data_IF_415511118047
#
_entry.id   IF_415511118047
#
_cell.length_a   1.000
_cell.length_b   1.000
_cell.length_c   1.000
_cell.angle_alpha   90.00
_cell.angle_beta   90.00
_cell.angle_gamma   90.00
#
_symmetry.space_group_name_H-M   'P 1'
#
loop_
_entity.id
_entity.type
_entity.pdbx_description
1 polymer ?
#
# COMPACT_ATOMS: atom_id res chain seq x y z
N UNK A 1 4.19 12.79 83.21
CA UNK A 1 3.45 13.69 82.60
C UNK A 1 4.11 14.11 81.54
N UNK A 2 3.87 14.32 80.25
CA UNK A 2 2.56 14.01 79.69
C UNK A 2 3.06 13.20 77.93
N UNK A 3 2.24 12.30 77.40
CA UNK A 3 2.23 11.74 76.40
C UNK A 3 2.68 12.90 74.90
N UNK A 4 2.59 12.21 73.27
CA UNK A 4 2.18 12.57 72.35
C UNK A 4 3.74 13.45 71.49
N UNK A 5 4.00 12.60 70.33
CA UNK A 5 3.76 11.70 69.18
C UNK A 5 4.62 11.34 67.96
N UNK A 6 4.58 10.04 68.10
CA UNK A 6 5.63 9.61 66.50
C UNK A 6 4.86 9.54 65.53
N UNK A 7 4.91 10.43 64.98
CA UNK A 7 4.16 11.16 63.54
C UNK A 7 4.66 10.26 62.23
N UNK A 8 3.49 8.63 62.41
CA UNK A 8 3.81 7.68 60.87
C UNK A 8 3.91 8.29 59.63
N UNK A 9 4.50 8.91 58.71
CA UNK A 9 4.11 9.16 57.56
C UNK A 9 4.02 8.02 56.54
N UNK A 10 2.72 7.20 56.67
CA UNK A 10 2.04 6.46 55.53
C UNK A 10 2.08 7.06 54.08
N UNK A 11 3.54 6.81 53.24
CA UNK A 11 3.50 7.05 52.20
C UNK A 11 2.73 6.13 51.17
N UNK A 12 1.73 6.43 50.98
CA UNK A 12 0.20 5.68 50.11
C UNK A 12 0.56 5.60 48.82
N UNK A 13 1.56 4.62 48.65
CA UNK A 13 2.52 4.56 46.83
C UNK A 13 0.67 4.10 46.33
N UNK A 14 0.32 4.76 45.81
CA UNK A 14 -0.99 4.44 44.73
C UNK A 14 0.07 4.41 43.41
N UNK A 15 0.07 2.68 43.45
CA UNK A 15 0.75 1.80 42.21
C UNK A 15 -0.34 2.21 41.17
N UNK A 16 -0.59 2.84 40.20
CA UNK A 16 -0.89 2.99 39.12
C UNK A 16 -0.61 2.10 38.54
N UNK A 17 -0.94 1.21 37.92
CA UNK A 17 -1.01 -0.31 37.14
C UNK A 17 -1.67 0.36 35.67
N UNK A 18 -0.05 1.06 35.11
CA UNK A 18 -0.22 1.39 33.69
C UNK A 18 -0.71 0.00 33.65
N UNK A 19 -2.46 -0.60 33.22
CA UNK A 19 -2.33 -1.55 31.85
C UNK A 19 -1.58 -1.66 30.36
N UNK A 20 -0.37 -1.93 30.65
CA UNK A 20 0.38 -1.75 29.42
C UNK A 20 -0.11 -3.22 28.37
N UNK A 21 -1.33 -3.11 28.06
CA UNK A 21 -2.28 -3.45 27.02
C UNK A 21 -1.41 -2.88 25.51
N UNK A 22 -0.36 -3.94 24.75
CA UNK A 22 0.39 -3.54 24.31
C UNK A 22 -0.29 -3.42 23.10
N UNK A 23 -0.28 -2.51 22.30
CA UNK A 23 -1.37 -2.13 21.19
C UNK A 23 -1.44 -2.87 20.40
N UNK A 24 -2.35 -3.74 20.18
CA UNK A 24 -3.05 -4.47 18.85
C UNK A 24 -3.49 -4.11 18.05
N UNK A 25 -2.59 -3.91 16.68
CA UNK A 25 -3.09 -3.32 15.46
C UNK A 25 -4.51 -3.47 15.36
N UNK A 26 -4.87 -3.17 14.57
CA UNK A 26 -6.30 -3.12 13.98
C UNK A 26 -6.94 -4.34 13.15
N UNK A 27 -7.90 -4.77 13.14
CA UNK A 27 -8.97 -5.43 12.67
C UNK A 27 -9.15 -4.46 11.18
N UNK A 28 -8.59 -5.02 9.85
CA UNK A 28 -8.49 -4.54 8.76
C UNK A 28 -10.25 -4.26 8.13
N UNK A 29 -11.27 -4.75 8.44
CA UNK A 29 -12.68 -4.65 8.15
C UNK A 29 -13.35 -3.91 9.35
N UNK A 30 -14.23 -2.71 9.36
CA UNK A 30 -14.84 -1.77 9.74
C UNK A 30 -16.21 -2.76 10.16
N UNK A 31 -16.26 -2.48 11.70
CA UNK A 31 -17.02 -3.24 12.31
C UNK A 31 -17.99 -2.32 14.01
N UNK A 32 -18.92 -3.21 13.85
CA UNK A 32 -19.70 -2.31 15.23
C UNK A 32 -18.36 -2.40 16.26
N UNK A 33 -17.46 -3.00 16.82
CA UNK A 33 -16.63 -3.17 17.92
C UNK A 33 -14.95 -2.56 17.32
N UNK A 34 -15.26 -1.89 15.87
CA UNK A 34 -13.95 -1.76 15.19
C UNK A 34 -13.61 -0.47 14.41
N UNK A 35 -13.96 0.60 14.92
CA UNK A 35 -14.06 1.61 14.07
C UNK A 35 -13.20 2.61 13.87
N UNK A 36 -12.76 3.24 12.95
CA UNK A 36 -11.63 4.37 13.24
C UNK A 36 -12.12 5.55 14.05
N UNK A 37 -11.18 5.61 15.09
CA UNK A 37 -11.30 6.33 16.41
C UNK A 37 -11.58 7.89 15.85
N UNK A 38 -12.88 8.83 16.00
CA UNK A 38 -13.03 9.94 16.06
C UNK A 38 -11.89 11.03 16.08
N UNK A 39 -11.33 10.87 16.20
CA UNK A 39 -9.59 12.10 16.48
C UNK A 39 -8.81 11.93 14.90
N UNK A 40 -8.96 10.52 13.79
CA UNK A 40 -8.78 10.42 13.37
C UNK A 40 -9.21 11.47 12.10
N UNK A 41 -8.70 12.76 11.69
CA UNK A 41 -9.59 13.56 10.87
C UNK A 41 -9.03 13.55 9.81
N UNK A 42 -9.61 13.98 8.41
CA UNK A 42 -8.42 14.28 7.33
C UNK A 42 -7.79 15.09 7.39
N UNK A 43 -7.96 16.69 8.07
CA UNK A 43 -7.19 17.53 8.51
C UNK A 43 -6.18 17.16 9.03
N UNK A 44 -6.33 16.46 10.38
CA UNK A 44 -5.31 15.81 11.23
C UNK A 44 -4.30 15.67 10.57
N UNK A 45 -4.71 14.63 9.65
CA UNK A 45 -3.66 13.24 9.05
C UNK A 45 -3.15 14.44 8.40
N UNK A 46 -3.85 15.28 7.19
CA UNK A 46 -2.94 16.46 6.29
C UNK A 46 -2.08 17.13 6.93
N UNK A 47 -2.44 17.43 8.08
CA UNK A 47 -0.77 18.21 9.27
C UNK A 47 -0.02 17.16 9.45
N UNK A 48 0.03 15.68 9.62
CA UNK A 48 0.62 14.79 10.02
C UNK A 48 1.18 14.81 8.86
N UNK A 49 0.81 14.26 7.62
CA UNK A 49 1.46 14.68 6.36
C UNK A 49 2.54 15.76 5.79
N UNK A 50 1.98 16.82 5.92
CA UNK A 50 2.96 17.55 5.99
C UNK A 50 4.11 17.95 6.62
N UNK A 51 3.94 17.69 7.90
CA UNK A 51 4.96 17.61 9.01
C UNK A 51 6.26 16.68 8.53
N UNK A 52 5.56 15.69 8.00
CA UNK A 52 6.60 14.85 7.42
C UNK A 52 7.38 14.80 6.34
N UNK A 53 6.48 15.69 5.08
CA UNK A 53 6.94 16.14 3.84
C UNK A 53 6.64 17.58 3.88
N UNK A 54 7.25 18.66 4.27
CA UNK A 54 7.25 19.93 3.25
C UNK A 54 6.72 19.90 2.36
N UNK A 55 7.73 19.21 1.17
CA UNK A 55 7.65 19.61 0.19
C UNK A 55 6.51 19.03 -0.57
N UNK A 56 5.63 18.32 -0.05
CA UNK A 56 4.42 18.36 -0.72
C UNK A 56 4.16 18.41 -1.86
N UNK A 57 3.87 18.18 -2.87
CA UNK A 57 2.89 17.94 -4.16
C UNK A 57 1.70 18.34 -3.96
N UNK A 58 1.05 19.63 -4.50
CA UNK A 58 0.00 19.83 -4.43
C UNK A 58 -1.22 18.74 -5.33
N UNK A 59 -0.87 18.02 -5.74
CA UNK A 59 -1.73 17.58 -6.13
C UNK A 59 -2.51 16.27 -5.27
N UNK A 60 -1.29 15.97 -4.33
CA UNK A 60 -1.78 15.08 -3.23
C UNK A 60 -2.52 15.85 -1.96
N UNK A 61 -2.81 16.94 -2.14
CA UNK A 61 -3.72 18.03 -1.07
C UNK A 61 -4.84 17.31 -0.49
N UNK A 62 -5.82 16.30 -1.55
CA UNK A 62 -6.83 15.47 -1.06
C UNK A 62 -6.54 14.38 -0.51
N UNK A 63 -5.50 13.63 -0.66
CA UNK A 63 -5.37 12.41 -0.70
C UNK A 63 -6.06 11.55 1.21
N UNK A 64 -5.90 12.84 2.18
CA UNK A 64 -6.58 11.88 3.21
C UNK A 64 -8.17 12.15 3.28
N UNK A 65 -8.51 13.51 2.19
CA UNK A 65 -9.80 13.01 1.95
C UNK A 65 -10.73 11.68 1.28
N UNK A 66 -9.55 11.62 0.12
CA UNK A 66 -9.66 10.06 -0.72
C UNK A 66 -9.85 9.15 0.30
N UNK A 67 -9.10 8.99 1.64
CA UNK A 67 -9.16 7.76 2.32
C UNK A 67 -10.07 7.50 2.85
N UNK A 68 -10.36 8.38 3.47
CA UNK A 68 -11.43 9.26 4.09
C UNK A 68 -12.59 8.54 3.77
N UNK A 69 -12.79 8.64 2.57
CA UNK A 69 -13.90 8.38 1.51
C UNK A 69 -14.15 7.39 1.42
N UNK A 70 -13.13 6.75 0.75
CA UNK A 70 -12.86 5.13 0.20
C UNK A 70 -13.08 4.19 0.99
N UNK A 71 -12.60 4.64 2.31
CA UNK A 71 -12.67 4.07 3.36
C UNK A 71 -14.13 3.29 4.03
N UNK A 72 -14.37 4.55 4.42
CA UNK A 72 -15.31 4.65 5.00
C UNK A 72 -17.12 3.92 3.66
N UNK A 73 -16.33 4.07 2.50
CA UNK A 73 -17.42 3.46 1.86
C UNK A 73 -17.25 1.86 1.11
N UNK A 74 -15.75 1.27 1.51
CA UNK A 74 -15.23 0.16 1.56
C UNK A 74 -15.23 -1.05 3.05
N UNK A 75 -16.07 -0.26 4.17
CA UNK A 75 -15.93 -0.71 5.30
C UNK A 75 -14.57 -1.29 5.58
N UNK A 76 -13.51 -0.48 5.66
CA UNK A 76 -11.93 -0.78 6.09
C UNK A 76 -11.17 0.44 6.73
N UNK A 77 -10.70 -0.08 7.57
CA UNK A 77 -9.69 0.90 8.72
C UNK A 77 -8.59 1.68 8.10
N UNK A 78 -8.96 2.62 7.40
CA UNK A 78 -8.30 3.51 6.42
C UNK A 78 -7.37 4.29 7.18
N UNK A 79 -6.94 4.35 8.20
CA UNK A 79 -6.58 5.06 8.92
C UNK A 79 -4.86 4.79 8.77
N UNK A 80 -4.93 3.26 9.55
CA UNK A 80 -3.99 2.29 9.28
C UNK A 80 -3.50 2.10 7.57
N UNK A 81 -4.65 2.12 6.63
CA UNK A 81 -4.08 1.98 5.23
C UNK A 81 -3.34 3.65 5.16
N UNK A 82 -3.78 4.55 5.13
CA UNK A 82 -2.80 5.72 5.18
C UNK A 82 -1.46 6.05 6.23
N UNK A 83 -1.85 5.33 7.55
CA UNK A 83 0.10 5.03 8.09
C UNK A 83 1.04 3.78 7.06
N UNK A 84 0.49 2.85 6.58
CA UNK A 84 0.75 2.58 5.94
C UNK A 84 1.07 3.29 4.57
N UNK A 85 0.55 3.81 3.88
CA UNK A 85 1.00 4.78 2.44
C UNK A 85 1.88 5.33 2.52
N UNK A 86 2.16 5.72 4.01
CA UNK A 86 3.18 7.11 4.77
C UNK A 86 4.70 6.15 4.74
N UNK A 87 4.78 4.95 5.18
CA UNK A 87 5.76 3.61 5.16
C UNK A 87 5.92 4.00 3.20
N UNK A 88 4.96 3.02 2.55
CA UNK A 88 5.49 2.50 1.68
C UNK A 88 6.00 3.67 0.27
N UNK A 89 5.70 5.00 0.54
CA UNK A 89 5.73 6.59 -0.08
C UNK A 89 6.61 7.10 0.40
N UNK A 90 7.65 7.06 1.80
CA UNK A 90 8.33 7.50 2.32
C UNK A 90 7.58 9.13 2.54
N UNK A 91 6.27 9.11 2.98
CA UNK A 91 5.25 9.93 3.50
C UNK A 91 5.14 11.19 2.09
N UNK A 92 5.04 10.43 1.02
CA UNK A 92 4.55 10.79 -0.43
C UNK A 92 5.79 11.78 -1.37
N UNK A 93 7.58 11.36 -0.49
CA UNK A 93 8.53 11.87 -1.38
C UNK A 93 9.16 10.78 -2.31
N UNK A 94 8.58 9.45 -2.04
CA UNK A 94 8.95 8.53 -3.37
C UNK A 94 10.35 8.26 -3.81
N UNK A 95 10.87 7.80 -2.65
CA UNK A 95 12.38 7.53 -2.69
C UNK A 95 12.90 6.31 -3.50
N UNK A 96 12.14 5.38 -4.42
CA UNK A 96 12.24 3.88 -4.61
C UNK A 96 11.39 4.19 -6.01
N UNK A 97 11.04 2.59 -6.27
CA UNK A 97 11.16 2.48 -8.24
C UNK A 97 9.52 2.99 -8.35
N UNK A 98 8.99 3.60 -7.62
CA UNK A 98 7.40 3.65 -7.78
C UNK A 98 7.74 5.56 -7.87
N UNK A 99 7.40 6.14 -9.00
CA UNK A 99 7.26 7.42 -9.06
C UNK A 99 5.97 8.18 -8.99
N UNK A 100 6.23 9.30 -7.89
CA UNK A 100 5.29 10.13 -7.23
C UNK A 100 3.92 10.47 -8.82
N UNK A 101 4.12 10.48 -9.72
CA UNK A 101 3.06 10.62 -11.20
C UNK A 101 2.39 9.32 -11.06
N UNK A 102 2.80 8.23 -10.66
CA UNK A 102 1.92 7.18 -10.85
C UNK A 102 0.48 7.03 -9.48
N UNK A 103 0.16 7.95 -9.11
CA UNK A 103 -0.02 7.51 -7.83
C UNK A 103 -0.30 6.48 -7.34
N UNK A 104 0.18 5.61 -7.24
CA UNK A 104 0.17 4.46 -6.53
C UNK A 104 1.24 4.49 -5.00
N UNK A 105 0.19 3.70 -3.97
CA UNK A 105 0.60 4.67 -2.41
C UNK A 105 1.36 2.90 -1.89
N UNK A 106 1.31 2.22 -2.16
CA UNK A 106 1.31 0.72 -2.07
C UNK A 106 2.11 -0.19 -2.82
N UNK A 107 3.05 -0.05 -3.20
CA UNK A 107 4.02 -0.55 -4.20
C UNK A 107 3.31 -1.41 -5.06
N UNK A 108 2.16 -1.33 -5.68
CA UNK A 108 1.60 -2.23 -6.40
C UNK A 108 1.71 -2.73 -7.65
N UNK A 109 2.68 -3.78 -7.90
CA UNK A 109 2.65 -4.12 -9.04
C UNK A 109 4.66 -4.02 -9.08
N UNK A 110 5.39 -3.28 -8.30
CA UNK A 110 6.89 -2.96 -8.16
C UNK A 110 7.51 -4.42 -7.45
N UNK A 111 8.59 -4.50 -8.46
CA UNK A 111 9.32 -5.78 -7.65
C UNK A 111 11.00 -5.56 -7.72
N UNK A 112 11.15 -4.01 -6.87
CA UNK A 112 12.40 -4.03 -6.95
C UNK A 112 13.44 -3.87 -8.29
N UNK A 113 14.78 -3.04 -8.24
CA UNK A 113 15.31 -2.57 -9.49
C UNK A 113 15.23 -2.03 -10.19
N UNK A 114 14.18 -0.72 -10.32
CA UNK A 114 13.60 0.25 -11.41
C UNK A 114 12.63 -0.55 -11.88
N UNK A 115 12.12 -1.50 -11.44
CA UNK A 115 10.56 -1.80 -12.37
C UNK A 115 9.20 -1.42 -11.94
N UNK A 116 8.87 -0.60 -12.31
CA UNK A 116 7.43 0.37 -12.07
C UNK A 116 6.62 -0.45 -12.02
N UNK A 117 6.05 -0.25 -10.75
CA UNK A 117 4.59 -0.42 -10.42
C UNK A 117 3.68 -0.21 -11.25
N UNK A 118 2.35 -0.65 -11.22
CA UNK A 118 1.06 0.16 -11.64
C UNK A 118 1.17 1.57 -11.74
N UNK A 119 0.12 2.30 -12.49
CA UNK A 119 -0.41 3.96 -12.70
C UNK A 119 -1.72 3.95 -12.71
N UNK A 120 -2.25 4.69 -11.19
CA UNK A 120 -3.53 4.89 -11.44
C UNK A 120 -3.96 6.17 -12.27
N UNK A 121 -4.82 6.45 -12.78
CA UNK A 121 -5.21 7.87 -13.45
C UNK A 121 -5.58 9.48 -12.16
N UNK A 122 -5.76 8.58 -10.84
CA UNK A 122 -5.88 10.05 -10.04
C UNK A 122 -5.53 9.82 -9.30
N UNK A 123 -5.28 10.50 -8.19
CA UNK A 123 -5.48 10.33 -6.46
C UNK A 123 -6.15 9.48 -6.04
N UNK A 124 -7.53 9.65 -5.88
CA UNK A 124 -8.68 8.96 -5.87
C UNK A 124 -8.66 7.22 -6.63
N UNK A 125 -8.69 7.30 -7.34
CA UNK A 125 -7.89 6.31 -8.17
C UNK A 125 -7.51 5.24 -7.28
N UNK A 126 -5.93 5.58 -6.94
CA UNK A 126 -4.84 4.86 -6.80
C UNK A 126 -5.24 4.54 -5.10
N UNK A 127 -5.61 5.69 -4.29
CA UNK A 127 -6.27 5.35 -2.90
C UNK A 127 -6.96 4.07 -2.78
N UNK A 128 -8.10 4.31 -3.25
CA UNK A 128 -8.88 3.28 -3.95
C UNK A 128 -8.13 1.68 -4.14
N UNK A 129 -7.63 1.77 -5.11
CA UNK A 129 -6.78 0.76 -6.13
C UNK A 129 -5.97 -0.05 -4.31
N UNK A 130 -5.45 0.75 -3.39
CA UNK A 130 -4.58 0.14 -2.34
C UNK A 130 -5.49 -0.17 -1.25
N UNK A 131 -6.75 0.27 -0.52
CA UNK A 131 -7.71 -0.18 0.19
C UNK A 131 -7.90 -1.50 -0.38
N UNK A 132 -8.76 -1.61 -2.00
CA UNK A 132 -9.43 -2.90 -2.28
C UNK A 132 -7.96 -4.05 -2.33
N UNK A 133 -6.65 -3.83 -2.41
CA UNK A 133 -6.10 -4.74 -1.91
C UNK A 133 -5.51 -4.90 -0.83
N UNK A 134 -6.07 -4.12 -0.14
CA UNK A 134 -6.03 -4.75 1.44
C UNK A 134 -7.27 -5.70 1.72
N UNK A 135 -8.38 -4.91 1.40
CA UNK A 135 -9.34 -6.00 1.44
C UNK A 135 -9.03 -7.35 0.84
N UNK A 136 -8.89 -7.52 -0.29
CA UNK A 136 -8.33 -8.82 -0.85
C UNK A 136 -7.31 -9.55 0.01
N UNK A 137 -6.41 -8.91 0.56
CA UNK A 137 -5.91 -9.69 1.80
C UNK A 137 -6.58 -10.31 2.74
N UNK A 138 -7.54 -9.50 3.54
CA UNK A 138 -8.29 -9.72 4.34
C UNK A 138 -9.26 -10.51 4.01
N UNK A 139 -9.71 -11.59 3.18
CA UNK A 139 -10.64 -12.46 2.83
C UNK A 139 -11.66 -11.69 2.12
N UNK A 140 -11.89 -10.10 2.12
CA UNK A 140 -13.00 -9.54 1.23
C UNK A 140 -12.94 -9.59 -0.40
N UNK A 141 -13.74 -10.23 -0.83
CA UNK A 141 -14.20 -9.73 -1.96
C UNK A 141 -14.20 -8.23 -2.71
N UNK A 142 -13.87 -8.01 -3.44
CA UNK A 142 -13.80 -6.55 -4.30
C UNK A 142 -14.29 -6.68 -5.67
N UNK A 143 -15.92 -6.50 -6.08
CA UNK A 143 -16.29 -6.25 -7.27
C UNK A 143 -15.47 -5.18 -8.38
N UNK A 144 -14.98 -5.29 -9.14
CA UNK A 144 -13.92 -4.62 -9.87
C UNK A 144 -13.29 -3.94 -9.52
N UNK A 145 -12.17 -4.01 -8.82
CA UNK A 145 -11.27 -3.69 -8.06
C UNK A 145 -10.44 -2.69 -9.29
N UNK A 146 -9.77 -1.94 -8.72
CA UNK A 146 -9.34 -0.86 -9.42
C UNK A 146 -7.81 -1.14 -10.28
N UNK A 147 -6.72 -2.16 -9.60
CA UNK A 147 -5.31 -2.74 -9.95
C UNK A 147 -6.07 -3.93 -10.59
N UNK A 148 -4.90 -3.71 -11.72
CA UNK A 148 -4.75 -5.30 -11.96
C UNK A 148 -3.71 -6.43 -11.20
N UNK A 149 -3.24 -6.38 -10.26
CA UNK A 149 -2.55 -6.90 -9.53
C UNK A 149 -3.96 -7.54 -8.13
N UNK A 150 -4.74 -6.69 -7.71
CA UNK A 150 -5.86 -6.73 -7.38
C UNK A 150 -6.78 -7.60 -7.92
N UNK A 151 -7.05 -7.33 -9.59
CA UNK A 151 -7.96 -8.38 -10.40
C UNK A 151 -7.13 -9.87 -9.96
N UNK A 152 -5.96 -9.73 -10.64
CA UNK A 152 -5.22 -11.35 -10.95
C UNK A 152 -5.01 -11.98 -9.47
N UNK A 153 -4.75 -11.40 -8.25
CA UNK A 153 -4.58 -12.08 -7.41
C UNK A 153 -5.82 -12.46 -6.80
N UNK A 154 -7.09 -11.97 -6.86
CA UNK A 154 -8.45 -12.68 -6.36
C UNK A 154 -8.98 -13.45 -7.30
N UNK A 155 -8.34 -13.44 -8.96
CA UNK A 155 -8.89 -14.49 -9.70
C UNK A 155 -8.31 -15.77 -9.59
N UNK A 156 -6.52 -15.65 -9.60
CA UNK A 156 -5.70 -17.00 -9.33
C UNK A 156 -6.01 -17.77 -7.67
N UNK A 157 -6.74 -16.79 -6.95
CA UNK A 157 -6.90 -17.29 -5.54
C UNK A 157 -5.40 -17.42 -4.79
N UNK A 158 -4.19 -16.77 -5.26
CA UNK A 158 -3.04 -16.60 -4.87
C UNK A 158 -2.98 -17.10 -3.02
N UNK A 159 -3.87 -16.10 -2.14
CA UNK A 159 -4.08 -15.71 -1.18
C UNK A 159 -4.63 -16.89 -0.26
N UNK A 160 -5.46 -17.86 -1.21
CA UNK A 160 -6.32 -18.44 -0.55
C UNK A 160 -5.92 -19.42 0.63
N UNK A 161 -4.34 -20.21 0.57
CA UNK A 161 -3.90 -21.38 1.26
C UNK A 161 -3.55 -20.98 2.69
N UNK A 162 -3.28 -19.34 2.73
CA UNK A 162 -2.82 -18.58 3.51
C UNK A 162 -4.29 -17.77 4.48
N UNK A 163 -5.00 -17.61 3.88
CA UNK A 163 -6.16 -17.20 4.12
C UNK A 163 -6.84 -18.24 4.70
N UNK A 164 -7.10 -19.20 4.57
CA UNK A 164 -7.92 -20.39 5.14
C UNK A 164 -6.91 -20.66 6.83
N UNK A 165 -5.98 -19.95 7.00
CA UNK A 165 -4.75 -20.27 8.36
C UNK A 165 -5.74 -19.31 9.31
N UNK A 166 -6.27 -18.51 9.45
CA UNK A 166 -7.14 -17.44 9.50
C UNK A 166 -8.64 -18.12 10.49
N UNK A 167 -9.11 -18.17 11.66
CA UNK A 167 -10.25 -18.56 12.18
C UNK A 167 -11.02 -17.19 12.60
N UNK A 168 -9.74 -16.17 13.29
CA UNK A 168 -11.00 -14.55 13.15
C UNK A 168 -10.50 -13.67 12.20
N UNK A 169 -10.96 -12.63 12.08
CA UNK A 169 -10.41 -11.38 11.15
C UNK A 169 -9.18 -11.28 11.41
N UNK A 170 -8.58 -10.78 10.18
CA UNK A 170 -7.17 -10.20 10.49
C UNK A 170 -6.76 -8.62 10.52
N UNK A 171 -6.10 -8.62 11.06
CA UNK A 171 -5.56 -7.37 11.21
C UNK A 171 -4.19 -6.84 10.57
N UNK A 172 -3.70 -5.76 10.51
CA UNK A 172 -2.95 -4.77 9.78
C UNK A 172 -1.47 -6.08 10.30
N UNK A 173 -1.16 -6.35 11.37
CA UNK A 173 -0.08 -7.05 11.86
C UNK A 173 -0.25 -8.64 11.02
N UNK A 174 -1.19 -9.16 11.10
CA UNK A 174 -1.28 -10.43 10.26
C UNK A 174 -1.33 -9.80 8.45
N UNK A 175 -1.93 -8.91 7.68
CA UNK A 175 -1.79 -8.27 6.35
C UNK A 175 0.20 -7.96 6.43
N UNK A 176 0.35 -7.49 7.51
CA UNK A 176 2.29 -7.04 6.89
C UNK A 176 3.00 -7.92 6.68
N UNK A 177 2.70 -9.28 7.87
CA UNK A 177 3.27 -10.53 7.40
C UNK A 177 3.43 -11.43 6.57
N UNK A 178 2.16 -11.08 5.80
CA UNK A 178 2.45 -11.30 4.02
C UNK A 178 2.63 -10.21 2.87
N UNK A 179 2.48 -9.34 3.06
CA UNK A 179 2.59 -8.25 2.34
C UNK A 179 4.27 -8.08 2.36
N UNK A 180 4.88 -8.25 3.51
CA UNK A 180 6.28 -7.57 3.26
C UNK A 180 7.39 -8.65 4.41
N UNK A 181 7.33 -10.40 3.78
CA UNK A 181 7.23 -11.39 4.83
C UNK A 181 9.06 -11.53 5.05
N UNK A 182 9.54 -10.28 4.60
CA UNK A 182 10.99 -10.82 4.85
C UNK A 182 11.88 -9.03 5.92
N UNK A 183 10.88 -8.11 5.85
CA UNK A 183 10.95 -7.09 6.83
C UNK A 183 10.27 -7.44 8.27
N UNK A 184 10.66 -7.52 9.27
CA UNK A 184 10.30 -8.56 10.39
C UNK A 184 9.64 -6.81 10.87
N UNK A 185 10.33 -5.85 10.49
CA UNK A 185 10.02 -4.71 11.62
C UNK A 185 8.28 -4.06 10.66
N UNK A 186 7.75 -4.30 9.50
CA UNK A 186 7.17 -3.56 8.62
C UNK A 186 5.91 -2.98 9.06
N UNK A 187 5.09 -4.46 10.15
CA UNK A 187 4.11 -4.00 10.86
C UNK A 187 4.43 -3.46 12.17
N UNK A 188 5.14 -3.51 13.03
CA UNK A 188 5.99 -2.43 14.00
C UNK A 188 5.89 -1.03 13.41
N UNK A 189 6.41 -0.62 12.22
CA UNK A 189 6.53 0.66 11.60
C UNK A 189 5.43 1.62 11.26
N UNK A 190 4.42 0.55 10.84
CA UNK A 190 3.12 1.07 10.67
C UNK A 190 2.39 1.60 12.32
N UNK A 191 2.57 0.62 12.97
CA UNK A 191 1.91 1.39 14.09
C UNK A 191 2.70 1.99 15.24
N UNK A 192 3.72 2.26 15.55
CA UNK A 192 4.84 3.23 15.65
C UNK A 192 4.23 4.84 14.56
N UNK A 193 3.62 4.54 13.22
CA UNK A 193 3.30 5.76 12.35
C UNK A 193 2.31 6.28 13.11
N UNK A 194 0.98 4.85 13.19
CA UNK A 194 0.46 5.49 13.88
C UNK A 194 0.20 5.67 15.44
N UNK A 195 1.03 5.74 16.09
CA UNK A 195 1.20 6.04 17.68
C UNK A 195 1.49 7.68 17.49
N UNK A 196 2.48 8.17 16.82
CA UNK A 196 2.86 9.45 16.54
C UNK A 196 2.23 10.02 15.86
N UNK A 197 0.96 9.84 15.47
CA UNK A 197 -0.10 9.91 14.65
C UNK A 197 -0.94 10.46 15.97
N UNK A 198 -1.58 9.43 16.73
CA UNK A 198 -2.20 9.89 18.04
C UNK A 198 -1.81 10.43 19.13
N UNK A 199 -0.51 10.49 19.66
CA UNK A 199 -0.01 11.32 20.81
C UNK A 199 0.18 12.77 20.02
N UNK A 200 0.45 12.86 19.40
CA UNK A 200 0.63 14.30 18.78
C UNK A 200 -0.85 15.29 18.47
N UNK A 201 -1.68 14.39 17.80
CA UNK A 201 -2.49 15.20 16.83
C UNK A 201 -3.74 15.11 17.08
N UNK A 202 -4.16 14.15 18.28
CA UNK A 202 -5.52 13.53 18.30
C UNK A 202 -6.04 14.75 19.22
N UNK A 203 -4.99 15.29 20.50
CA UNK A 203 -5.32 15.92 21.32
C UNK A 203 -5.23 17.42 21.11
N UNK A 204 -5.78 17.40 20.41
CA UNK A 204 -5.85 19.09 19.44
C UNK A 204 -6.87 19.41 18.35
N UNK A 205 -7.51 20.52 18.45
CA UNK A 205 -8.19 20.91 17.28
C UNK A 205 -7.79 20.35 16.20
N UNK A 206 -8.98 20.22 15.07
CA UNK A 206 -8.41 19.65 13.89
C UNK A 206 -8.34 21.22 12.72
N UNK A 207 -6.66 21.18 12.61
CA UNK A 207 -5.95 22.60 11.64
C UNK A 207 -7.34 22.64 10.43
N UNK A 208 -7.94 21.31 9.58
CA UNK A 208 -8.13 21.49 8.49
C UNK A 208 -9.68 20.99 8.11
N UNK A 209 -10.88 21.29 9.32
CA UNK A 209 -11.76 20.93 9.20
C UNK A 209 -12.83 20.80 7.88
N UNK A 210 -12.42 21.76 7.16
CA UNK A 210 -12.55 21.50 5.74
C UNK A 210 -12.32 20.28 4.47
N UNK A 211 -11.83 19.67 5.26
CA UNK A 211 -11.07 18.87 4.52
C UNK A 211 -12.21 17.18 5.04
N UNK A 212 -12.58 17.35 6.34
CA UNK A 212 -13.68 16.58 6.96
C UNK A 212 -14.78 16.72 6.47
N UNK A 213 -15.37 17.68 6.14
CA UNK A 213 -16.37 18.35 5.65
C UNK A 213 -16.35 17.81 4.08
N UNK A 214 -15.04 17.70 3.56
CA UNK A 214 -15.18 17.16 1.87
C UNK A 214 -15.60 15.77 2.25
N UNK A 215 -14.71 15.04 3.02
CA UNK A 215 -14.50 13.45 2.94
C UNK A 215 -15.91 13.09 3.01
N UNK A 216 -16.73 13.58 4.30
CA UNK A 216 -18.17 13.33 4.31
C UNK A 216 -19.44 13.17 3.22
N UNK A 217 -19.24 14.69 2.26
CA UNK A 217 -20.22 14.53 1.18
C UNK A 217 -19.86 13.47 0.12
N UNK A 218 -18.73 12.53 0.03
CA UNK A 218 -19.08 11.58 -0.23
C UNK A 218 -19.19 10.27 0.06
N UNK A 219 -19.66 10.01 1.13
CA UNK A 219 -19.87 8.72 2.00
C UNK A 219 -21.23 8.32 1.74
N UNK A 220 -21.87 7.43 1.57
CA UNK A 220 -22.86 6.63 1.17
C UNK A 220 -23.51 6.13 2.44
N UNK A 221 -23.46 6.77 3.50
CA UNK A 221 -24.40 6.72 4.80
C UNK A 221 -25.94 6.08 4.24
N UNK A 222 -26.64 4.72 4.75
CA UNK A 222 -27.84 4.92 4.34
C UNK A 222 -28.79 6.24 5.11
N UNK A 223 -29.45 6.81 4.93
CA UNK A 223 -30.50 7.38 5.47
C UNK A 223 -31.12 6.41 6.92
N UNK A 224 -30.84 6.30 8.01
CA UNK A 224 -31.26 6.01 8.94
C UNK A 224 -31.92 7.48 9.40
N UNK A 225 -33.33 7.14 9.13
CA UNK A 225 -34.15 7.88 9.41
C UNK A 225 -33.84 8.85 11.14
N UNK A 226 -33.70 10.09 10.99
CA UNK A 226 -33.48 10.80 12.57
C UNK A 226 -34.71 10.20 13.02
N UNK A 227 -34.78 9.55 14.31
CA UNK A 227 -36.03 10.06 14.99
C UNK A 227 -36.15 11.53 15.93
N UNK A 228 -36.95 12.17 14.81
CA UNK A 228 -37.24 13.41 15.77
C UNK A 228 -37.11 13.56 16.95
N UNK A 229 -36.24 14.13 17.87
CA UNK A 229 -36.21 14.44 19.27
C UNK A 229 -37.28 14.65 19.58
N UNK A 230 -38.40 13.46 20.40
CA UNK A 230 -38.88 13.64 21.44
C UNK A 230 -38.54 14.38 22.29
N UNK A 231 -39.54 15.65 22.66
CA UNK A 231 -39.03 16.59 23.97
C UNK A 231 -39.59 16.05 25.08
N UNK A 232 -38.72 15.19 25.87
CA UNK A 232 -39.42 14.83 27.43
C UNK A 232 -39.79 15.90 28.10
N UNK A 233 -41.15 15.27 28.80
CA UNK A 233 -42.03 16.52 29.50
C UNK A 233 -41.09 17.17 30.96
N UNK A 234 -41.03 18.61 31.41
CA UNK A 234 -40.26 18.25 32.70
C UNK A 234 -40.55 17.85 33.62
N UNK A 235 -39.61 17.43 34.17
CA UNK A 235 -40.17 16.79 35.74
C UNK A 235 -40.31 17.39 36.62
N UNK A 236 -42.05 17.12 37.57
CA UNK A 236 -42.05 17.59 38.35
C UNK A 236 -41.33 17.73 39.70
N UNK A 237 -40.88 18.65 40.59
CA UNK A 237 -40.18 19.19 41.74
C UNK A 237 -40.86 18.95 42.68
N UNK A 238 -40.33 17.51 43.61
CA UNK A 238 -40.99 16.83 44.59
C UNK A 238 -40.80 18.28 45.69
N UNK A 239 -41.30 18.38 46.67
CA UNK A 239 -41.41 19.74 47.82
C UNK A 239 -40.86 19.09 49.67
N UNK A 240 -39.75 19.33 49.40
CA UNK A 240 -39.55 19.90 51.13
C UNK A 240 -39.25 21.03 51.64
N UNK A 241 -39.95 21.23 52.81
CA UNK A 241 -40.51 22.80 53.60
C UNK A 241 -39.13 23.39 54.53
N UNK A 242 -39.85 24.61 54.69
CA UNK A 242 -39.76 25.70 55.38
C UNK A 242 -38.18 26.15 56.09
N UNK A 243 -37.87 27.12 55.95
CA UNK A 243 -37.34 28.18 56.78
C UNK A 243 -36.60 29.35 56.01
N UNK A 244 -36.86 30.51 56.55
CA UNK A 244 -37.81 31.20 57.59
C UNK A 244 -37.14 33.16 56.94
N UNK A 245 -38.06 33.94 57.00
CA UNK A 245 -38.01 35.19 57.03
C UNK A 245 -37.32 35.83 55.86
N UNK A 246 -38.08 36.94 54.36
CA UNK A 246 -38.29 37.83 55.18
C UNK A 246 -37.21 39.12 54.81
N UNK A 247 -37.53 40.51 54.12
CA UNK A 247 -38.55 40.73 53.21
C UNK A 247 -37.61 41.78 52.37
N UNK A 248 -38.58 42.50 51.35
CA UNK A 248 -38.51 43.45 50.64
C UNK A 248 -37.95 43.33 49.59
N UNK A 249 -38.02 44.17 48.11
CA UNK A 249 -39.05 44.78 47.72
C UNK A 249 -39.18 44.80 46.24
N UNK A 250 -40.70 45.07 45.21
CA UNK A 250 -40.34 45.25 43.86
C UNK A 250 -40.10 46.82 43.63
N UNK A 251 -39.73 46.80 42.23
CA UNK A 251 -40.54 47.65 41.10
C UNK A 251 -40.14 47.44 39.97
N UNK A 252 -40.87 47.56 39.18
CA UNK A 252 -40.53 47.73 37.34
C UNK A 252 -40.48 48.83 36.95
N UNK A 253 -39.48 49.25 35.64
CA UNK A 253 -39.65 50.85 35.37
C UNK A 253 -39.00 50.75 33.58
N UNK A 254 -40.03 50.55 32.69
CA UNK A 254 -39.61 50.34 31.47
C UNK A 254 -40.21 51.18 30.43
N UNK A 255 -40.65 51.40 29.22
CA UNK A 255 -39.51 51.87 28.33
C UNK A 255 -39.38 52.86 27.49
N UNK A 256 -38.95 53.02 26.24
CA UNK A 256 -39.01 54.10 25.19
C UNK A 256 -37.33 54.91 25.67
N UNK A 257 -36.49 55.89 24.37
CA UNK A 257 -38.07 55.96 22.71
C UNK A 257 -37.08 55.24 21.37
N UNK A 258 -37.38 56.08 20.56
CA UNK A 258 -37.62 55.40 19.40
C UNK A 258 -36.01 56.31 18.49
N UNK A 259 -35.50 55.53 17.64
CA UNK A 259 -35.16 56.33 16.30
C UNK A 259 -35.05 55.53 14.67
N UNK A 260 -35.44 56.13 13.95
CA UNK A 260 -35.23 55.70 12.18
C UNK A 260 -34.11 56.84 11.99
N UNK A 261 -33.27 56.75 10.43
CA UNK A 261 -33.75 55.82 8.93
C UNK A 261 -32.00 56.00 9.00
N UNK A 262 -31.53 55.75 7.58
CA UNK A 262 -32.42 56.01 6.08
C UNK A 262 -31.94 54.54 5.09
N UNK A 263 -32.25 54.16 3.92
CA UNK A 263 -31.34 53.42 3.12
C UNK A 263 -30.43 54.09 2.14
N UNK A 264 -29.49 53.18 1.22
CA UNK A 264 -28.87 53.41 0.10
C UNK A 264 -28.69 52.44 -0.40
N UNK A 265 -28.77 51.99 -1.82
CA UNK A 265 -28.12 50.93 -2.84
C UNK A 265 -28.67 51.38 -4.22
N UNK A 266 -27.92 50.91 -5.36
CA UNK A 266 -26.51 50.55 -5.24
C UNK A 266 -26.18 51.23 -6.63
N UNK A 267 -24.86 50.76 -7.75
CA UNK A 267 -25.28 50.04 -8.51
C UNK A 267 -24.60 48.74 -8.67
N UNK A 268 -24.98 47.91 -9.74
CA UNK A 268 -24.41 46.64 -10.23
C UNK A 268 -23.54 46.34 -11.41
N UNK A 269 -22.66 45.85 -11.19
CA UNK A 269 -22.00 44.84 -12.41
C UNK A 269 -22.33 43.36 -12.53
N UNK A 270 -22.58 42.72 -13.95
CA UNK A 270 -22.59 41.08 -13.85
C UNK A 270 -21.59 41.16 -15.48
N UNK A 271 -21.06 39.92 -15.61
CA UNK A 271 -20.33 39.52 -16.52
C UNK A 271 -20.17 37.91 -16.54
N UNK A 272 -20.76 37.45 -17.77
CA UNK A 272 -20.50 36.28 -17.97
C UNK A 272 -19.99 35.26 -19.13
N UNK A 273 -19.90 34.07 -18.80
CA UNK A 273 -19.09 32.96 -20.09
C UNK A 273 -17.58 33.29 -19.88
N UNK A 274 -16.99 32.37 -21.11
CA UNK A 274 -17.40 31.04 -21.93
C UNK A 274 -16.55 30.21 -21.84
N UNK A 275 -16.99 28.84 -22.31
CA UNK A 275 -16.11 27.62 -22.17
C UNK A 275 -15.33 27.51 -23.54
N UNK A 276 -14.52 26.76 -23.96
CA UNK A 276 -13.71 26.15 -24.81
C UNK A 276 -13.33 24.48 -24.84
N UNK A 277 -13.66 23.87 -25.17
CA UNK A 277 -12.76 22.64 -25.77
C UNK A 277 -12.59 21.89 -27.41
N UNK A 278 -11.30 21.61 -27.67
CA UNK A 278 -11.15 20.68 -28.62
C UNK A 278 -10.01 20.21 -28.52
N UNK A 279 -9.71 19.11 -29.00
CA UNK A 279 -9.15 18.38 -29.52
C UNK A 279 -8.62 18.34 -30.78
N UNK A 280 -7.49 18.58 -31.74
CA UNK A 280 -7.92 17.76 -32.70
C UNK A 280 -6.34 18.29 -33.20
N UNK A 281 -5.47 17.50 -33.66
CA UNK A 281 -4.34 17.73 -34.33
C UNK A 281 -3.99 17.70 -35.81
N UNK A 282 -3.21 19.07 -36.56
CA UNK A 282 -2.80 19.05 -37.62
C UNK A 282 -1.43 18.21 -37.96
N UNK A 283 -1.34 17.39 -38.31
CA UNK A 283 0.27 17.06 -38.96
C UNK A 283 0.10 18.51 -39.85
N UNK A 284 1.69 18.85 -39.86
CA UNK A 284 2.11 18.37 -41.35
C UNK A 284 3.83 18.24 -41.20
N UNK A 285 4.40 18.17 -42.44
CA UNK A 285 5.60 17.78 -42.29
C UNK A 285 6.09 19.57 -43.36
N UNK A 286 7.61 20.15 -42.82
CA UNK A 286 8.38 20.15 -43.81
C UNK A 286 9.96 20.71 -43.04
N UNK A 287 11.07 19.59 -43.77
CA UNK A 287 12.54 20.04 -43.06
C UNK A 287 13.57 21.19 -43.41
N UNK A 288 13.71 21.80 -42.93
CA UNK A 288 15.23 22.94 -43.09
C UNK A 288 15.83 23.36 -41.58
N UNK A 289 16.87 21.86 -41.16
CA UNK A 289 18.19 22.83 -40.86
C UNK A 289 19.19 23.76 -41.84
N UNK A 290 19.56 24.65 -40.94
CA UNK A 290 20.94 24.58 -40.62
C UNK A 290 21.44 25.00 -39.36
N UNK A 291 22.55 24.10 -38.91
CA UNK A 291 23.79 23.99 -38.12
C UNK A 291 24.33 25.20 -37.09
N UNK A 292 23.92 25.66 -35.88
CA UNK A 292 24.86 26.22 -35.41
C UNK A 292 25.42 25.21 -34.20
N UNK A 293 26.93 25.54 -33.77
CA UNK A 293 27.67 24.94 -33.33
C UNK A 293 27.99 25.28 -32.28
N UNK A 294 28.16 25.13 -30.53
CA UNK A 294 28.61 25.46 -29.69
C UNK A 294 29.46 24.63 -29.00
N UNK A 295 30.15 24.09 -28.63
CA UNK A 295 31.07 22.63 -27.82
C UNK A 295 31.01 23.70 -26.09
N UNK A 296 30.24 22.99 -25.47
CA UNK A 296 31.42 22.97 -23.85
C UNK A 296 31.14 21.44 -23.42
N UNK A 297 32.27 20.89 -22.76
CA UNK A 297 32.32 19.72 -22.68
C UNK A 297 33.49 20.18 -21.13
N UNK A 298 32.66 19.33 -19.85
CA UNK A 298 33.26 18.94 -18.93
C UNK A 298 32.84 17.74 -18.07
N UNK A 299 34.21 16.91 -17.56
CA UNK A 299 33.43 16.11 -16.50
C UNK A 299 31.97 15.28 -16.01
N UNK A 300 31.71 14.13 -16.49
CA UNK A 300 31.18 13.20 -15.44
C UNK A 300 31.83 13.16 -13.94
N UNK A 301 31.14 13.17 -13.02
CA UNK A 301 31.63 12.35 -11.94
C UNK A 301 30.06 11.60 -11.40
N UNK A 302 31.21 10.34 -10.91
CA UNK A 302 29.66 9.57 -9.71
C UNK A 302 29.92 9.89 -8.70
N UNK A 303 28.70 9.47 -8.10
CA UNK A 303 29.19 10.21 -6.60
C UNK A 303 28.20 9.82 -5.79
N UNK A 304 28.39 8.37 -5.00
CA UNK A 304 27.79 7.37 -4.23
C UNK A 304 28.39 7.60 -2.68
N UNK A 305 26.91 8.65 -2.04
CA UNK A 305 27.31 8.90 -0.56
C UNK A 305 26.24 8.38 0.04
N UNK A 306 26.76 6.76 0.53
CA UNK A 306 26.35 6.21 1.79
C UNK A 306 26.80 6.87 2.76
N UNK A 307 25.87 7.53 3.76
CA UNK A 307 26.53 7.97 5.08
C UNK A 307 26.84 6.80 5.79
N UNK A 308 27.89 6.73 6.73
CA UNK A 308 28.74 5.84 7.83
C UNK A 308 27.25 5.58 8.78
N UNK A 309 27.30 4.70 9.86
CA UNK A 309 27.12 4.35 11.39
C UNK A 309 28.45 3.54 11.79
N UNK A 310 29.30 3.37 12.88
CA UNK A 310 30.54 2.83 12.62
C UNK A 310 30.19 2.38 14.51
N UNK A 311 30.51 1.39 14.63
CA UNK A 311 31.45 1.16 15.81
C UNK A 311 31.89 -0.77 16.02
N UNK A 312 32.95 -1.06 16.57
CA UNK A 312 34.08 -1.73 16.03
C UNK A 312 34.40 -2.71 16.48
N UNK A 313 34.98 -3.94 15.67
CA UNK A 313 36.36 -4.48 16.31
C UNK A 313 35.65 -6.08 16.97
N UNK A 314 36.56 -6.88 16.01
CA UNK A 314 37.83 -7.98 16.80
C UNK A 314 38.54 -8.74 15.65
N UNK A 315 39.13 -9.05 15.86
CA UNK A 315 40.41 -9.78 14.94
C UNK A 315 39.91 -10.70 13.85
N UNK A 316 40.62 -10.85 13.12
CA UNK A 316 41.43 -11.85 12.16
C UNK A 316 41.77 -13.24 12.31
N UNK A 317 41.17 -13.85 11.29
CA UNK A 317 42.87 -14.72 10.72
C UNK A 317 42.64 -15.36 9.28
N UNK A 318 43.17 -15.75 8.43
CA UNK A 318 43.11 -15.95 7.26
C UNK A 318 44.03 -17.62 7.12
N UNK A 319 43.60 -18.22 5.64
CA UNK A 319 44.93 -17.85 4.99
C UNK A 319 44.33 -18.22 3.28
N UNK A 320 45.50 -17.80 2.77
CA UNK A 320 46.15 -17.76 1.38
C UNK A 320 45.47 -18.66 0.34
N UNK A 321 45.36 -17.64 -1.09
CA UNK A 321 45.34 -18.98 -2.01
C UNK A 321 46.83 -19.56 -2.59
N UNK A 322 46.82 -20.87 -3.36
CA UNK A 322 47.77 -21.06 -4.07
C UNK A 322 47.36 -21.05 -5.67
N UNK A 323 48.43 -21.73 -6.53
CA UNK A 323 48.12 -21.09 -7.79
C UNK A 323 48.57 -22.10 -8.54
N UNK A 324 48.31 -22.55 -9.84
CA UNK A 324 48.81 -23.24 -10.92
C UNK A 324 47.91 -24.30 -11.63
N UNK A 325 48.01 -24.52 -13.00
CA UNK A 325 48.40 -24.11 -14.13
C UNK A 325 48.25 -24.39 -15.23
N UNK A 326 48.90 -23.64 -15.95
CA UNK A 326 48.01 -23.49 -17.74
C UNK A 326 49.21 -24.68 -18.50
N UNK A 327 49.14 -25.44 -19.44
CA UNK A 327 49.45 -25.75 -20.33
C UNK A 327 48.59 -26.00 -21.72
N UNK A 328 48.94 -25.59 -23.09
CA UNK A 328 48.71 -25.43 -24.37
C UNK A 328 49.41 -25.76 -25.41
N UNK A 329 48.23 -27.22 -26.20
CA UNK A 329 48.60 -27.42 -27.54
C UNK A 329 47.32 -27.55 -28.27
N UNK A 330 46.79 -26.79 -29.15
CA UNK A 330 47.01 -26.35 -30.82
C UNK A 330 47.48 -27.50 -31.62
N UNK A 331 46.81 -26.31 -32.94
CA UNK A 331 47.43 -27.02 -34.36
C UNK A 331 45.96 -27.69 -35.01
N UNK A 332 45.04 -27.05 -36.11
CA UNK A 332 45.00 -27.36 -37.54
C UNK A 332 43.25 -27.35 -37.84
N UNK A 333 42.96 -26.63 -38.71
CA UNK A 333 41.66 -26.51 -39.03
C UNK A 333 41.84 -27.01 -40.46
N UNK A 334 40.44 -27.46 -41.04
CA UNK A 334 39.95 -28.04 -42.48
C UNK A 334 38.60 -28.18 -42.89
N UNK A 335 38.24 -27.19 -44.04
CA UNK A 335 37.35 -26.85 -44.65
C UNK A 335 36.77 -27.57 -45.38
N UNK A 336 35.10 -27.74 -44.88
CA UNK A 336 34.18 -28.42 -45.92
C UNK A 336 33.15 -28.45 -45.80
N UNK A 337 31.93 -28.71 -45.98
CA UNK A 337 30.33 -28.09 -46.55
C UNK A 337 29.52 -28.29 -47.99
N UNK A 338 28.75 -28.95 -48.07
CA UNK A 338 27.93 -30.11 -47.27
C UNK A 338 28.07 -31.94 -47.99
N UNK A 339 27.33 -32.95 -47.88
CA UNK A 339 26.17 -32.62 -48.32
C UNK A 339 24.66 -33.44 -47.90
N UNK A 340 23.59 -32.77 -48.48
CA UNK A 340 22.02 -33.17 -48.45
C UNK A 340 21.52 -34.34 -48.07
N UNK A 341 21.10 -34.90 -46.87
CA UNK A 341 20.82 -35.85 -46.82
C UNK A 341 19.03 -35.58 -45.89
N UNK A 342 17.75 -36.44 -46.45
CA UNK A 342 16.69 -36.33 -45.50
C UNK A 342 16.48 -37.17 -44.70
N UNK A 343 16.88 -36.52 -43.29
CA UNK A 343 16.12 -37.59 -41.90
C UNK A 343 14.68 -36.95 -41.97
N UNK A 344 13.93 -37.83 -42.38
CA UNK A 344 12.81 -37.82 -41.98
C UNK A 344 12.16 -37.47 -40.87
N UNK A 345 11.66 -36.65 -39.94
CA UNK A 345 10.78 -36.13 -38.75
C UNK A 345 9.98 -37.34 -38.33
N UNK A 346 10.39 -38.30 -37.59
CA UNK A 346 9.14 -39.32 -36.87
C UNK A 346 9.15 -38.49 -36.09
N UNK A 347 7.95 -37.38 -36.04
CA UNK A 347 7.14 -36.45 -34.85
C UNK A 347 6.13 -37.85 -34.52
N UNK A 348 6.69 -38.65 -33.53
CA UNK A 348 5.75 -39.49 -32.85
C UNK A 348 4.18 -38.75 -32.29
N UNK A 349 3.24 -38.78 -33.30
CA UNK A 349 2.15 -37.71 -33.23
C UNK A 349 1.03 -38.57 -31.93
N UNK A 350 0.53 -37.98 -30.63
CA UNK A 350 -0.37 -38.28 -29.93
C UNK A 350 -0.58 -39.77 -29.81
N UNK A 351 -1.87 -40.03 -28.96
CA UNK A 351 -2.49 -38.75 -27.89
C UNK A 351 -2.32 -39.03 -26.52
N UNK A 352 -2.42 -37.92 -25.45
CA UNK A 352 -3.10 -37.77 -24.00
C UNK A 352 -3.50 -36.32 -24.23
N UNK A 353 -5.03 -36.25 -23.48
CA UNK A 353 -5.66 -35.23 -22.78
C UNK A 353 -4.93 -34.44 -21.81
N UNK A 354 -3.84 -34.69 -21.62
CA UNK A 354 -2.64 -33.99 -20.73
C UNK A 354 -3.19 -32.83 -19.73
N UNK A 355 -3.94 -32.84 -18.95
CA UNK A 355 -4.35 -31.63 -18.26
C UNK A 355 -3.17 -30.70 -17.85
N UNK A 356 -3.15 -29.70 -18.21
CA UNK A 356 -1.68 -28.37 -17.78
C UNK A 356 -2.39 -27.70 -16.71
N UNK A 357 -0.98 -27.33 -16.07
CA UNK A 357 -1.41 -26.89 -14.74
C UNK A 357 0.05 -25.66 -14.58
N UNK A 358 -0.61 -24.35 -14.17
CA UNK A 358 0.70 -23.63 -14.44
C UNK A 358 1.09 -23.30 -12.47
N UNK A 359 2.19 -23.38 -12.34
CA UNK A 359 3.09 -22.94 -10.85
C UNK A 359 3.99 -22.28 -10.66
N UNK A 360 3.79 -21.63 -9.75
CA UNK A 360 4.74 -20.68 -9.24
C UNK A 360 5.75 -21.22 -8.06
N UNK A 361 7.29 -20.85 -8.60
CA UNK A 361 8.22 -20.90 -7.30
C UNK A 361 9.02 -19.70 -7.71
N UNK A 362 10.07 -19.48 -5.96
CA UNK A 362 11.20 -18.08 -5.92
C UNK A 362 11.80 -18.58 -5.53
N UNK A 363 13.63 -18.53 -5.85
CA UNK A 363 14.35 -17.64 -5.04
C UNK A 363 14.41 -16.41 -4.79
N UNK A 364 13.49 -16.16 -4.96
CA UNK A 364 13.61 -14.12 -4.32
C UNK A 364 14.08 -13.14 -5.38
N UNK A 365 14.50 -13.67 -6.38
CA UNK A 365 14.77 -12.67 -7.47
C UNK A 365 13.58 -11.59 -8.20
N UNK A 366 14.48 -10.93 -9.37
CA UNK A 366 13.37 -10.15 -9.98
C UNK A 366 12.95 -10.62 -11.16
N UNK A 367 14.16 -11.68 -12.51
CA UNK A 367 13.82 -12.11 -13.46
C UNK A 367 12.75 -12.99 -12.97
N UNK A 368 12.29 -13.36 -13.93
CA UNK A 368 11.11 -15.24 -14.24
C UNK A 368 11.15 -15.84 -15.09
N UNK A 369 11.93 -17.30 -15.04
CA UNK A 369 11.30 -18.22 -16.18
C UNK A 369 10.59 -19.03 -16.42
N UNK A 370 9.92 -19.60 -17.33
CA UNK A 370 9.02 -20.58 -17.65
C UNK A 370 9.65 -21.60 -17.99
N UNK A 371 9.57 -22.83 -16.93
CA UNK A 371 10.19 -24.11 -16.98
C UNK A 371 8.87 -25.02 -17.13
N UNK A 372 8.93 -25.73 -18.54
CA UNK A 372 7.90 -26.93 -18.92
C UNK A 372 8.47 -28.36 -18.40
N UNK A 373 7.25 -28.72 -17.43
CA UNK A 373 8.04 -30.34 -17.55
C UNK A 373 6.79 -30.95 -17.54
N UNK A 374 6.46 -32.38 -17.89
CA UNK A 374 5.58 -33.31 -18.25
C UNK A 374 5.56 -34.50 -17.31
N UNK A 375 4.68 -34.64 -16.47
CA UNK A 375 4.74 -35.70 -15.81
C UNK A 375 3.73 -36.72 -16.20
N UNK A 376 2.96 -37.44 -15.68
CA UNK A 376 2.28 -39.02 -16.20
C UNK A 376 0.98 -38.33 -16.79
N UNK A 377 0.74 -37.09 -16.02
CA UNK A 377 -0.99 -36.82 -16.18
C UNK A 377 -0.91 -35.13 -16.42
N UNK A 378 0.06 -34.98 -16.67
CA UNK A 378 -0.10 -33.49 -16.37
C UNK A 378 1.12 -32.55 -17.15
N UNK A 379 0.79 -31.55 -17.89
CA UNK A 379 2.16 -30.61 -18.35
C UNK A 379 2.23 -29.34 -17.19
N UNK A 380 3.39 -28.95 -16.95
CA UNK A 380 3.64 -28.43 -15.55
C UNK A 380 3.95 -27.01 -16.22
N UNK A 381 3.71 -25.99 -16.32
CA UNK A 381 4.50 -24.40 -16.87
C UNK A 381 4.82 -23.97 -15.28
N UNK A 382 5.91 -24.01 -14.85
CA UNK A 382 6.17 -23.10 -13.58
C UNK A 382 7.10 -21.74 -14.24
N UNK A 383 6.59 -21.28 -13.59
CA UNK A 383 7.35 -19.83 -13.61
C UNK A 383 7.68 -19.59 -12.00
N UNK A 384 9.49 -19.52 -12.02
CA UNK A 384 10.41 -19.19 -11.49
C UNK A 384 11.14 -18.22 -11.13
N UNK A 385 10.88 -17.57 -9.92
CA UNK A 385 11.43 -16.22 -9.92
C UNK A 385 12.86 -16.62 -9.46
N UNK A 386 14.22 -15.76 -10.31
CA UNK A 386 14.96 -16.00 -10.55
C UNK A 386 16.01 -14.79 -10.15
N UNK A 387 17.16 -14.59 -9.35
CA UNK A 387 18.49 -13.63 -9.64
C UNK A 387 19.15 -13.23 -10.31
N UNK A 388 19.07 -12.15 -10.86
CA UNK A 388 20.03 -11.52 -11.99
C UNK A 388 21.39 -11.94 -12.16
N UNK A 389 22.00 -12.47 -12.65
CA UNK A 389 23.21 -13.29 -12.64
C UNK A 389 23.39 -14.43 -12.75
N UNK A 390 22.43 -15.29 -11.61
CA UNK A 390 22.54 -16.21 -11.44
C UNK A 390 20.97 -17.49 -12.09
N UNK A 391 20.65 -17.02 -13.14
CA UNK A 391 19.07 -17.15 -13.77
C UNK A 391 19.58 -18.85 -14.46
N UNK A 392 20.54 -19.25 -14.70
CA UNK A 392 21.05 -20.15 -15.47
C UNK A 392 21.02 -21.57 -14.26
N UNK A 393 22.14 -21.03 -13.15
CA UNK A 393 21.94 -21.75 -11.68
C UNK A 393 20.96 -22.05 -11.10
N UNK A 394 20.12 -20.89 -10.87
CA UNK A 394 18.78 -21.25 -9.96
C UNK A 394 17.56 -22.02 -10.90
N UNK A 395 17.96 -21.96 -12.34
CA UNK A 395 16.71 -22.53 -13.41
C UNK A 395 17.18 -24.65 -13.09
N UNK A 396 18.33 -24.50 -13.51
CA UNK A 396 19.12 -25.82 -12.97
C UNK A 396 18.91 -26.70 -12.05
N UNK A 397 19.17 -25.65 -10.73
CA UNK A 397 18.84 -26.40 -9.47
C UNK A 397 17.28 -26.45 -9.37
N UNK A 398 16.25 -25.53 -9.96
CA UNK A 398 14.94 -26.09 -10.05
C UNK A 398 14.58 -27.42 -10.60
N UNK A 399 15.23 -26.91 -11.95
CA UNK A 399 14.99 -28.55 -12.83
C UNK A 399 15.59 -29.81 -12.07
N UNK A 400 16.42 -30.41 -11.46
CA UNK A 400 16.81 -31.12 -10.73
C UNK A 400 16.22 -31.95 -9.70
N UNK A 401 15.66 -30.51 -8.67
CA UNK A 401 15.30 -30.96 -7.47
C UNK A 401 13.61 -31.02 -7.96
N UNK A 402 12.84 -30.35 -8.66
CA UNK A 402 11.43 -30.16 -8.16
C UNK A 402 10.80 -30.24 -9.76
N UNK A 403 11.31 -30.15 -11.24
CA UNK A 403 11.01 -30.44 -12.63
C UNK A 403 11.86 -31.07 -13.37
N UNK A 404 11.92 -32.73 -13.02
CA UNK A 404 13.04 -33.63 -13.50
C UNK A 404 12.60 -33.96 -14.92
N UNK A 405 13.47 -33.91 -15.92
CA UNK A 405 13.89 -33.91 -17.34
C UNK A 405 12.40 -32.31 -18.15
N UNK A 406 12.44 -31.88 -17.00
CA UNK A 406 11.92 -30.06 -17.96
C UNK A 406 13.21 -29.31 -18.29
N UNK A 407 12.65 -28.31 -18.97
CA UNK A 407 13.11 -27.39 -19.32
C UNK A 407 12.60 -25.99 -19.98
N UNK A 408 13.44 -24.80 -20.14
CA UNK A 408 13.68 -23.51 -19.95
C UNK A 408 12.58 -22.98 -21.70
N UNK A 409 11.25 -22.67 -21.09
CA UNK A 409 10.69 -22.49 -22.57
C UNK A 409 11.12 -20.79 -22.86
N UNK A 410 11.38 -19.57 -21.95
CA UNK A 410 11.09 -18.36 -21.83
C UNK A 410 11.82 -17.71 -20.89
N UNK A 411 12.57 -16.25 -21.06
CA UNK A 411 13.03 -15.73 -19.55
C UNK A 411 11.93 -14.27 -19.39
N UNK A 412 11.97 -13.89 -18.60
CA UNK A 412 10.76 -12.64 -18.10
C UNK A 412 11.20 -11.58 -17.30
N UNK A 413 11.55 -10.37 -17.31
CA UNK A 413 12.19 -8.98 -16.57
C UNK A 413 10.72 -9.25 -15.60
N UNK A 414 9.80 -9.74 -15.15
CA UNK A 414 8.63 -10.19 -14.35
C UNK A 414 7.92 -11.05 -14.10
N UNK A 415 7.98 -11.89 -13.12
CA UNK A 415 6.96 -12.70 -12.89
C UNK A 415 5.46 -12.73 -13.51
N UNK A 416 4.75 -11.35 -13.54
CA UNK A 416 3.72 -11.17 -14.13
C UNK A 416 4.07 -11.33 -15.27
N UNK A 417 4.65 -11.24 -16.06
CA UNK A 417 4.86 -11.17 -17.57
C UNK A 417 5.19 -12.81 -17.87
N UNK A 418 5.44 -13.22 -17.19
CA UNK A 418 6.11 -14.88 -17.42
C UNK A 418 4.52 -15.70 -17.03
N UNK A 419 4.28 -15.22 -15.83
CA UNK A 419 2.39 -16.17 -15.76
C UNK A 419 1.38 -15.59 -16.58
N UNK A 420 1.65 -14.14 -17.18
CA UNK A 420 0.26 -14.08 -18.45
C UNK A 420 0.76 -14.59 -19.99
N UNK A 421 2.23 -15.41 -19.97
CA UNK A 421 2.56 -15.91 -21.38
C UNK A 421 1.93 -17.85 -20.36
N UNK A 422 2.24 -17.91 -19.01
CA UNK A 422 2.05 -19.51 -18.72
C UNK A 422 0.89 -20.05 -18.67
N UNK A 423 -0.12 -18.78 -18.61
CA UNK A 423 -1.69 -19.07 -18.84
C UNK A 423 -2.11 -19.16 -20.41
N UNK A 424 -1.13 -18.57 -20.98
CA UNK A 424 -1.50 -18.33 -22.43
C UNK A 424 -0.87 -19.81 -23.37
N UNK A 425 0.02 -20.30 -22.05
CA UNK A 425 0.47 -21.52 -22.97
C UNK A 425 -0.14 -22.54 -21.98
N UNK A 426 -1.14 -22.27 -21.13
CA UNK A 426 -2.52 -23.25 -20.54
C UNK A 426 -2.90 -22.86 -20.61
N UNK A 427 -4.61 -23.34 -21.01
CA UNK A 427 -5.66 -22.00 -21.26
C UNK A 427 -6.77 -22.54 -20.07
N UNK A 428 -6.49 -24.08 -19.89
CA UNK A 428 -7.13 -25.14 -19.02
C UNK A 428 -6.27 -25.05 -17.41
N UNK A 429 -5.51 -24.36 -17.42
CA UNK A 429 -4.74 -23.85 -16.52
C UNK A 429 -5.39 -23.77 -14.59
N UNK A 430 -5.81 -24.98 -14.53
CA UNK A 430 -6.18 -25.06 -12.57
C UNK A 430 -4.61 -24.78 -12.02
N UNK A 431 -5.12 -24.05 -10.65
CA UNK A 431 -4.37 -24.23 -9.87
C UNK A 431 -4.05 -25.49 -9.18
N UNK A 432 -3.07 -26.04 -8.54
CA UNK A 432 -2.83 -27.02 -7.89
C UNK A 432 -3.73 -27.10 -7.27
N UNK A 433 -4.52 -28.19 -6.86
CA UNK A 433 -5.25 -28.75 -5.42
C UNK A 433 -4.43 -29.08 -4.01
N UNK A 434 -4.75 -28.24 -2.78
CA UNK A 434 -3.94 -28.23 -1.89
C UNK A 434 -3.45 -29.53 -1.08
N UNK A 435 -2.86 -30.30 -1.93
CA UNK A 435 -2.24 -31.14 -1.39
C UNK A 435 -0.79 -31.85 -2.01
N UNK A 436 -1.01 -31.90 -2.85
CA UNK A 436 0.48 -32.36 -4.26
C UNK A 436 1.19 -31.22 -3.68
N UNK A 437 2.60 -31.46 -3.02
CA UNK A 437 3.72 -31.03 -3.30
C UNK A 437 4.77 -32.31 -2.40
N UNK A 438 5.49 -32.33 -3.43
CA UNK A 438 6.70 -33.47 -3.25
C UNK A 438 7.58 -33.19 -3.28
#
# INVERSE_FOLDING_TARGET
>A
MRYLASAAIAVFACGVSANTVAAKMPEVSLHGGNQTPACVTPGRLMAYLKDRNPRLRKHFNKITVDYMRHGENLKIRWDYAFFQMMLETNALKYTGDVHWSQNNFAGLGATGGGVKGERFRSVSDGVRAHLEHLLIYASVYVDNPVAERTRKIQQWKVLAKWQRTFKRPMTYKDIGTKWAPKARDYAPNIEFTAQRFFDRYCNKPDPYPELLAEANRGIKRKKVASARATQSPPAKKLKSPLNTRAALGASDVRPTSQASVTSVQPPTKKSSQQFKIINQASTDNDAKTPTSQRKVKVASAAGSLAAKFANPGLSQKQPRKLSGKAVAADTKSTTTTPPKTNQKNTAQSAPSSQKCRVWTASYGGQKAIIIKSVDKAHINYTVLDVNQGREKQETASYISAYAKGGSKIAEYESSTMALDKAFKLCPDGQPPEPGTIK
#
